data_IF_003055611965
#
_entry.id   IF_003055611965
#
_cell.length_a   1.000
_cell.length_b   1.000
_cell.length_c   1.000
_cell.angle_alpha   90.00
_cell.angle_beta   90.00
_cell.angle_gamma   90.00
#
_symmetry.space_group_name_H-M   'P 1'
#
loop_
_entity.id
_entity.type
_entity.pdbx_description
1 polymer ?
#
# COMPACT_ATOMS: atom_id res chain seq x y z
N UNK A 1 48.03 17.81 26.75
CA UNK A 1 46.66 17.36 26.42
C UNK A 1 47.09 17.17 24.74
N UNK A 2 46.37 15.79 24.49
CA UNK A 2 46.18 15.36 22.90
C UNK A 2 45.38 15.40 22.67
N UNK A 3 44.79 16.55 22.01
CA UNK A 3 43.53 16.60 21.19
C UNK A 3 43.69 15.66 20.35
N UNK A 4 43.16 14.28 20.36
CA UNK A 4 42.52 13.62 19.18
C UNK A 4 41.55 14.86 18.00
N UNK A 5 41.91 14.71 17.14
CA UNK A 5 40.55 15.26 15.88
C UNK A 5 40.38 14.10 15.78
N UNK A 6 39.36 13.86 16.65
CA UNK A 6 38.15 13.16 15.59
C UNK A 6 37.87 13.22 14.09
N UNK A 7 38.48 12.57 13.01
CA UNK A 7 37.98 12.66 12.02
C UNK A 7 36.21 12.41 11.83
N UNK A 8 35.15 13.02 12.28
CA UNK A 8 34.12 12.88 11.79
C UNK A 8 34.19 12.46 10.02
N UNK A 9 34.57 10.99 9.49
CA UNK A 9 34.30 10.86 8.41
C UNK A 9 32.65 11.06 8.41
N UNK A 10 32.24 11.87 7.85
CA UNK A 10 30.66 12.07 7.68
C UNK A 10 30.28 10.75 6.71
N UNK A 11 29.61 10.19 7.34
CA UNK A 11 28.95 8.97 7.19
C UNK A 11 28.25 8.88 5.75
N UNK A 12 28.73 7.58 4.96
CA UNK A 12 28.16 8.12 3.65
C UNK A 12 26.88 8.08 3.73
N UNK A 13 26.10 8.71 2.36
CA UNK A 13 24.83 9.24 2.31
C UNK A 13 23.84 7.79 2.12
N UNK A 14 24.48 6.57 1.93
CA UNK A 14 24.07 5.03 2.25
C UNK A 14 23.98 4.61 3.85
N UNK A 15 24.96 4.69 4.29
CA UNK A 15 25.10 4.74 5.59
C UNK A 15 23.97 5.57 6.56
N UNK A 16 23.52 6.98 6.11
CA UNK A 16 23.03 7.81 6.80
C UNK A 16 21.45 7.59 6.53
N UNK A 17 21.43 7.16 5.41
CA UNK A 17 19.90 6.21 4.77
C UNK A 17 19.46 5.12 5.96
N UNK A 18 20.55 4.46 5.93
CA UNK A 18 19.86 3.04 7.02
C UNK A 18 20.24 3.47 8.12
N UNK A 19 21.00 4.57 8.88
CA UNK A 19 20.40 4.67 10.08
C UNK A 19 19.40 5.52 10.40
N UNK A 20 18.88 6.47 9.28
CA UNK A 20 17.49 6.76 9.41
C UNK A 20 16.41 5.76 9.35
N UNK A 21 16.45 4.97 8.28
CA UNK A 21 15.32 4.08 8.23
C UNK A 21 15.56 3.13 9.53
N UNK A 22 16.53 2.46 10.11
CA UNK A 22 16.47 1.91 11.46
C UNK A 22 16.48 3.12 12.70
N UNK A 23 16.12 3.85 12.68
CA UNK A 23 16.17 5.15 13.97
C UNK A 23 14.86 4.84 14.70
N UNK A 24 14.92 4.33 16.27
CA UNK A 24 14.28 4.20 16.80
C UNK A 24 13.43 5.94 17.38
N UNK A 25 13.97 7.17 16.98
CA UNK A 25 13.35 8.19 17.46
C UNK A 25 12.13 8.82 16.30
N UNK A 26 12.02 8.02 15.67
CA UNK A 26 10.52 7.93 14.42
C UNK A 26 9.39 8.25 15.09
N UNK A 27 9.22 8.74 14.84
CA UNK A 27 7.86 8.90 15.27
C UNK A 27 6.79 7.63 15.18
N UNK A 28 6.65 7.07 14.00
CA UNK A 28 6.44 6.07 13.26
C UNK A 28 7.69 5.16 12.70
N UNK A 29 7.84 4.08 13.49
CA UNK A 29 9.55 3.04 13.11
C UNK A 29 8.93 2.89 11.78
N UNK A 30 9.85 2.91 10.66
CA UNK A 30 10.22 2.41 9.13
C UNK A 30 10.86 0.86 9.28
N UNK A 31 12.20 1.03 9.39
CA UNK A 31 12.61 -0.45 9.05
C UNK A 31 12.88 -1.07 7.68
N UNK A 32 13.43 -1.81 7.46
CA UNK A 32 13.47 -2.07 6.12
C UNK A 32 12.13 -2.98 5.57
N UNK A 33 11.36 -3.69 6.55
CA UNK A 33 9.86 -3.88 6.30
C UNK A 33 9.36 -3.19 6.32
N UNK A 34 9.08 -1.93 6.79
CA UNK A 34 8.77 -0.60 6.47
C UNK A 34 8.56 0.02 5.13
N UNK A 35 10.14 0.19 4.18
CA UNK A 35 9.77 0.14 2.77
C UNK A 35 9.18 -0.29 2.06
N UNK A 36 9.04 -1.38 2.14
CA UNK A 36 7.83 -2.41 1.90
C UNK A 36 6.51 -2.10 1.71
N UNK A 37 6.46 -2.56 2.90
CA UNK A 37 5.21 -2.13 3.62
C UNK A 37 4.53 -0.55 3.28
N UNK A 38 4.79 0.05 3.19
CA UNK A 38 4.35 1.63 3.46
C UNK A 38 3.62 1.61 1.83
N UNK A 39 4.54 1.88 0.53
CA UNK A 39 4.03 1.83 -0.05
C UNK A 39 2.74 1.16 -0.82
N UNK A 40 3.30 -0.30 -0.21
CA UNK A 40 2.11 -1.60 -0.84
C UNK A 40 0.69 -1.13 0.14
N UNK A 41 0.84 -1.03 0.99
CA UNK A 41 -0.27 -0.34 2.49
C UNK A 41 -0.96 0.81 1.81
N UNK A 42 -0.43 1.57 1.18
CA UNK A 42 -0.71 3.14 0.63
C UNK A 42 -1.58 2.59 -0.69
N UNK A 43 -0.72 1.65 -1.71
CA UNK A 43 -1.77 1.78 -3.11
C UNK A 43 -2.85 0.75 -2.82
N UNK A 44 -2.75 -0.32 -1.80
CA UNK A 44 -3.98 -0.67 -1.39
C UNK A 44 -5.20 -0.04 -0.90
N UNK A 45 -4.77 1.00 0.31
CA UNK A 45 -6.21 1.66 0.71
C UNK A 45 -6.23 2.61 -0.40
N UNK A 46 -5.60 3.32 -1.17
CA UNK A 46 -5.90 4.24 -2.45
C UNK A 46 -7.25 3.52 -3.04
N UNK A 47 -6.82 2.36 -3.35
CA UNK A 47 -7.40 1.72 -4.56
C UNK A 47 -8.60 1.16 -3.66
N UNK A 48 -8.80 0.26 -2.76
CA UNK A 48 -9.68 0.11 -2.10
C UNK A 48 -10.66 1.49 -1.90
N UNK A 49 -10.13 2.77 -1.58
CA UNK A 49 -11.06 3.70 -1.12
C UNK A 49 -11.89 4.05 -2.61
N UNK A 50 -11.35 4.28 -3.60
CA UNK A 50 -11.79 4.67 -4.67
C UNK A 50 -12.74 3.81 -5.65
N UNK A 51 -11.98 2.38 -5.22
CA UNK A 51 -13.52 1.30 -6.19
C UNK A 51 -14.58 1.02 -4.98
N UNK A 52 -14.19 1.21 -3.54
CA UNK A 52 -15.66 1.12 -2.60
C UNK A 52 -16.37 2.37 -2.80
N UNK A 53 -16.13 3.15 -3.25
CA UNK A 53 -17.15 4.77 -3.83
C UNK A 53 -17.34 4.45 -5.25
N UNK A 54 -16.41 4.65 -5.57
CA UNK A 54 -16.98 4.90 -7.56
C UNK A 54 -16.72 3.75 -8.37
N UNK A 55 -16.25 2.26 -7.63
CA UNK A 55 -15.86 1.30 -9.01
C UNK A 55 -17.14 1.73 -9.95
N UNK A 56 -17.08 0.67 -11.38
CA UNK A 56 -18.40 -0.04 -12.10
C UNK A 56 -18.86 -1.07 -11.65
N UNK A 57 -19.87 -1.79 -11.79
CA UNK A 57 -20.38 -3.17 -11.61
C UNK A 57 -19.06 -4.29 -12.50
N UNK A 58 -18.67 -5.27 -11.79
CA UNK A 58 -18.25 -6.55 -12.37
C UNK A 58 -18.44 -7.87 -12.45
N UNK A 59 -18.45 -8.53 -13.08
CA UNK A 59 -18.71 -9.79 -13.76
C UNK A 59 -18.05 -10.78 -12.95
N UNK A 60 -18.47 -10.92 -11.83
CA UNK A 60 -17.29 -11.91 -10.85
C UNK A 60 -17.51 -13.21 -11.27
N UNK A 61 -18.55 -13.99 -11.69
CA UNK A 61 -18.51 -15.32 -11.99
C UNK A 61 -18.36 -15.77 -13.71
N UNK A 62 -17.90 -14.19 -14.00
CA UNK A 62 -17.85 -14.25 -15.56
C UNK A 62 -18.75 -15.05 -17.15
N UNK A 63 -20.19 -14.92 -16.30
CA UNK A 63 -21.35 -14.99 -16.73
C UNK A 63 -21.76 -14.08 -17.92
N UNK A 64 -21.07 -12.65 -17.88
CA UNK A 64 -21.44 -11.64 -18.11
C UNK A 64 -22.77 -10.94 -17.39
N UNK A 65 -22.51 -11.34 -16.40
CA UNK A 65 -23.45 -10.43 -15.24
C UNK A 65 -23.05 -10.01 -14.10
N UNK A 66 -22.76 -8.41 -14.74
CA UNK A 66 -22.38 -7.35 -13.26
C UNK A 66 -23.05 -6.87 -12.00
N UNK A 67 -22.14 -7.10 -10.80
CA UNK A 67 -22.32 -6.97 -9.90
C UNK A 67 -22.23 -6.02 -9.46
N UNK A 68 -22.87 -4.64 -8.96
CA UNK A 68 -22.99 -3.48 -8.76
C UNK A 68 -22.41 -3.04 -7.17
N UNK A 69 -20.59 -2.92 -7.00
CA UNK A 69 -19.99 -2.93 -4.98
C UNK A 69 -19.80 -1.83 -4.44
N UNK A 70 -20.16 -0.93 -5.72
CA UNK A 70 -20.10 0.75 -5.33
C UNK A 70 -20.79 1.73 -4.55
N UNK A 71 -21.00 2.29 -3.96
CA UNK A 71 -21.54 3.72 -3.49
C UNK A 71 -22.17 4.26 -4.41
N UNK A 72 -21.53 4.89 -5.28
CA UNK A 72 -22.31 5.61 -6.89
C UNK A 72 -22.83 4.62 -7.43
N UNK A 73 -22.92 3.32 -7.28
CA UNK A 73 -23.67 2.41 -8.08
C UNK A 73 -24.81 2.15 -6.87
N UNK A 74 -25.47 2.36 -6.15
CA UNK A 74 -26.36 2.84 -5.53
C UNK A 74 -26.30 1.54 -3.86
N UNK A 75 -24.83 0.97 -3.83
CA UNK A 75 -24.50 0.63 -2.12
C UNK A 75 -24.98 1.70 -1.28
N UNK A 76 -24.87 1.03 -0.17
CA UNK A 76 -24.87 1.89 1.36
C UNK A 76 -23.38 0.92 2.06
N UNK A 77 -23.34 1.32 3.20
CA UNK A 77 -21.93 0.89 3.80
C UNK A 77 -22.03 -0.80 4.27
N UNK A 78 -23.33 -1.13 4.40
CA UNK A 78 -23.66 -2.78 4.36
C UNK A 78 -23.72 -3.41 3.57
N UNK A 79 -23.60 -2.93 2.02
CA UNK A 79 -24.20 -3.74 0.98
C UNK A 79 -22.56 -3.63 -0.38
N UNK A 80 -21.91 -2.44 0.43
CA UNK A 80 -20.98 -2.07 -0.41
C UNK A 80 -19.71 -3.14 -0.52
N UNK A 81 -19.40 -3.34 -1.58
CA UNK A 81 -18.00 -3.81 -1.27
C UNK A 81 -16.64 -3.70 -3.08
N UNK A 82 -15.79 -3.88 -2.43
CA UNK A 82 -14.79 -4.33 -3.53
C UNK A 82 -15.26 -5.59 -3.93
N UNK A 83 -15.86 -5.93 -5.34
CA UNK A 83 -15.80 -7.35 -5.91
C UNK A 83 -15.03 -8.12 -6.61
N UNK A 84 -14.86 -9.37 -6.16
CA UNK A 84 -13.53 -10.01 -6.68
C UNK A 84 -13.53 -10.12 -8.06
N UNK A 85 -12.44 -11.24 -8.76
CA UNK A 85 -12.30 -10.81 -10.17
C UNK A 85 -13.31 -11.80 -10.80
N UNK A 86 -13.75 -11.58 -12.14
CA UNK A 86 -13.99 -12.56 -12.79
C UNK A 86 -13.65 -13.71 -12.58
N UNK A 87 -14.18 -14.55 -12.62
CA UNK A 87 -13.99 -16.62 -12.58
C UNK A 87 -13.59 -16.63 -14.22
N UNK A 88 -13.94 -16.08 -15.58
CA UNK A 88 -13.08 -16.01 -16.59
C UNK A 88 -11.29 -15.54 -16.53
N UNK A 89 -10.99 -14.79 -15.87
CA UNK A 89 -9.70 -14.74 -14.95
C UNK A 89 -9.08 -16.21 -14.74
N UNK A 90 -10.04 -16.95 -13.80
CA UNK A 90 -9.22 -17.96 -12.84
C UNK A 90 -8.33 -17.52 -12.39
N UNK A 91 -7.04 -18.22 -12.43
CA UNK A 91 -5.58 -17.70 -11.72
C UNK A 91 -4.96 -17.34 -12.48
N UNK A 92 -4.87 -16.27 -13.30
CA UNK A 92 -3.73 -16.02 -13.76
C UNK A 92 -4.11 -14.80 -13.34
N UNK A 93 -2.31 -14.42 -13.52
CA UNK A 93 -2.14 -13.17 -12.94
C UNK A 93 -3.02 -11.65 -13.91
N UNK A 94 -3.92 -11.07 -13.05
CA UNK A 94 -4.19 -9.96 -14.06
C UNK A 94 -3.63 -8.37 -12.89
#
# INVERSE_FOLDING_TARGET
MTTTLQQRQSASLWEQFCQWVTSTENRLYVGWFGVLMIPTLLAATACFVIAFIAAPPVDIDGIREPVAGSLMYGNNIISGAVVPSSNAIGLHFY
#
